data_IF_227996948371
#
_entry.id   IF_227996948371
#
_cell.length_a   1.000
_cell.length_b   1.000
_cell.length_c   1.000
_cell.angle_alpha   90.00
_cell.angle_beta   90.00
_cell.angle_gamma   90.00
#
_symmetry.space_group_name_H-M   'P 1'
#
loop_
_entity.id
_entity.type
_entity.pdbx_description
1 polymer ?
#
# COMPACT_ATOMS: atom_id res chain seq x y z
N UNK A 1 7.28 -1.00 12.43
CA UNK A 1 6.34 -1.14 11.96
C UNK A 1 5.24 -1.70 12.44
N UNK A 2 4.97 -3.13 11.91
CA UNK A 2 4.90 -4.24 11.61
C UNK A 2 3.87 -4.80 13.30
N UNK A 3 4.86 -4.66 14.43
CA UNK A 3 4.34 -5.55 15.41
C UNK A 3 3.05 -4.55 16.66
N UNK A 4 2.79 -3.04 16.32
CA UNK A 4 2.15 -2.41 16.36
C UNK A 4 0.64 -2.37 16.44
N UNK A 5 0.95 -2.87 14.76
CA UNK A 5 -1.01 -3.58 14.09
C UNK A 5 -1.13 -5.31 15.14
N UNK A 6 -0.25 -6.07 14.89
CA UNK A 6 -0.14 -6.83 15.80
C UNK A 6 -0.74 -7.26 17.21
N UNK A 7 -0.13 -6.56 17.96
CA UNK A 7 -0.31 -6.28 19.44
C UNK A 7 -1.96 -6.00 19.19
N UNK A 8 -2.55 -4.76 18.36
CA UNK A 8 -3.82 -4.58 18.64
C UNK A 8 -4.27 -5.59 18.01
N UNK A 9 -4.39 -6.42 17.09
CA UNK A 9 -5.51 -7.25 16.63
C UNK A 9 -5.02 -8.60 18.37
N UNK A 10 -4.02 -8.94 18.63
CA UNK A 10 -4.09 -9.54 20.24
C UNK A 10 -5.00 -8.98 20.98
N UNK A 11 -4.67 -7.63 21.43
CA UNK A 11 -5.91 -6.77 22.19
C UNK A 11 -7.39 -7.02 21.81
N UNK A 12 -7.52 -7.21 20.45
CA UNK A 12 -8.87 -7.60 20.11
C UNK A 12 -9.28 -9.06 20.64
N UNK A 13 -8.59 -9.76 20.50
CA UNK A 13 -8.34 -11.09 20.48
C UNK A 13 -9.28 -11.46 22.20
N UNK A 14 -7.88 -10.72 22.98
CA UNK A 14 -8.05 -11.15 24.48
C UNK A 14 -9.31 -10.48 25.01
N UNK A 15 -9.81 -9.35 24.35
CA UNK A 15 -11.37 -8.49 24.50
C UNK A 15 -12.58 -9.72 24.18
N UNK A 16 -12.51 -10.21 23.10
CA UNK A 16 -13.45 -10.83 22.70
C UNK A 16 -13.21 -12.17 23.93
N UNK A 17 -12.09 -13.27 24.47
CA UNK A 17 -12.46 -14.32 24.95
C UNK A 17 -12.87 -13.27 26.39
N UNK A 18 -12.71 -12.07 26.60
CA UNK A 18 -12.70 -11.79 27.97
C UNK A 18 -14.25 -11.58 27.76
N UNK A 19 -15.04 -11.05 27.40
CA UNK A 19 -16.67 -11.30 26.67
C UNK A 19 -17.09 -12.66 26.37
N UNK A 20 -16.47 -13.26 25.98
CA UNK A 20 -16.98 -14.88 26.48
C UNK A 20 -17.11 -16.00 27.54
N UNK A 21 -16.12 -15.06 28.51
CA UNK A 21 -15.87 -15.65 29.53
C UNK A 21 -14.95 -16.51 29.77
N UNK A 22 -13.79 -16.84 28.68
CA UNK A 22 -12.86 -17.23 29.00
C UNK A 22 -11.83 -17.06 29.92
N UNK A 23 -11.08 -18.04 30.49
CA UNK A 23 -10.21 -17.47 31.76
C UNK A 23 -8.36 -18.24 31.34
N UNK A 24 -7.79 -17.31 32.00
CA UNK A 24 -6.07 -17.35 31.83
C UNK A 24 -5.79 -18.54 32.56
N UNK A 25 -4.57 -18.88 32.14
CA UNK A 25 -4.36 -20.13 32.66
C UNK A 25 -5.52 -21.57 32.88
N UNK A 26 -6.52 -21.18 32.31
CA UNK A 26 -7.78 -22.52 32.69
C UNK A 26 -8.10 -22.51 30.99
N UNK A 27 -8.61 -21.65 30.41
CA UNK A 27 -9.33 -21.70 29.43
C UNK A 27 -8.30 -21.74 27.90
N UNK A 28 -7.26 -20.59 27.83
CA UNK A 28 -6.10 -20.19 26.86
C UNK A 28 -5.04 -19.76 27.92
N UNK A 29 -3.74 -19.87 27.31
CA UNK A 29 -2.52 -19.84 27.69
C UNK A 29 -1.70 -18.63 26.43
N UNK A 30 -0.94 -17.57 27.05
CA UNK A 30 -0.13 -16.68 26.28
C UNK A 30 1.06 -17.11 25.66
N UNK A 31 1.19 -16.78 24.47
CA UNK A 31 2.68 -17.32 24.05
C UNK A 31 3.45 -15.85 23.61
N UNK A 32 4.32 -15.76 24.76
CA UNK A 32 5.46 -14.48 24.57
C UNK A 32 6.72 -15.00 23.03
N UNK A 33 7.23 -13.81 22.59
CA UNK A 33 8.46 -13.71 22.03
C UNK A 33 9.50 -14.05 22.74
N UNK A 34 10.48 -15.13 22.03
CA UNK A 34 11.94 -15.06 22.76
C UNK A 34 12.88 -14.20 22.26
N UNK A 35 12.16 -13.25 21.10
CA UNK A 35 13.17 -12.71 20.26
C UNK A 35 13.09 -10.98 20.99
N UNK A 36 14.28 -10.80 21.50
CA UNK A 36 14.78 -9.54 22.28
C UNK A 36 14.46 -8.31 21.34
N UNK A 37 14.45 -8.26 20.06
CA UNK A 37 14.02 -6.97 19.15
C UNK A 37 12.76 -6.57 19.37
N UNK A 38 11.78 -7.66 20.02
CA UNK A 38 10.32 -7.62 20.34
C UNK A 38 9.55 -7.49 21.57
N UNK A 39 10.87 -7.45 22.53
CA UNK A 39 10.70 -7.57 24.18
C UNK A 39 8.95 -8.23 24.78
N UNK A 40 9.43 -9.43 24.68
CA UNK A 40 8.32 -10.29 24.91
C UNK A 40 7.25 -9.86 24.70
N UNK A 41 7.01 -9.09 23.44
CA UNK A 41 5.78 -9.57 22.98
C UNK A 41 4.98 -10.10 22.62
N UNK A 42 3.59 -10.50 22.64
CA UNK A 42 2.67 -11.61 22.71
C UNK A 42 2.68 -11.78 21.00
N UNK A 43 3.24 -13.39 21.41
CA UNK A 43 3.01 -13.65 19.59
C UNK A 43 2.08 -14.79 19.41
N UNK A 44 1.24 -15.18 20.48
CA UNK A 44 0.30 -15.74 20.06
C UNK A 44 -0.43 -16.26 21.15
N UNK A 45 -1.60 -17.39 20.90
CA UNK A 45 -2.80 -17.92 22.04
C UNK A 45 -3.21 -19.03 22.11
N UNK A 46 -3.00 -19.80 22.64
CA UNK A 46 -3.45 -21.17 22.86
C UNK A 46 -4.66 -21.47 23.62
N UNK A 47 -5.80 -21.68 22.69
CA UNK A 47 -7.18 -21.84 23.51
C UNK A 47 -7.21 -23.35 23.47
N UNK A 48 -8.04 -24.28 25.08
CA UNK A 48 -8.00 -25.23 25.29
C UNK A 48 -9.31 -26.00 25.66
N UNK A 49 -10.07 -24.46 25.61
CA UNK A 49 -11.87 -25.17 26.79
C UNK A 49 -12.25 -26.41 25.58
N UNK A 50 -12.79 -25.99 25.06
CA UNK A 50 -13.68 -27.48 23.37
C UNK A 50 -12.71 -27.52 22.78
N UNK A 51 -12.26 -27.23 21.91
CA UNK A 51 -11.05 -27.60 20.84
C UNK A 51 -10.09 -26.88 20.68
N UNK A 52 -8.90 -27.29 20.92
CA UNK A 52 -7.47 -26.89 20.81
C UNK A 52 -7.17 -26.14 19.59
N UNK A 53 -7.34 -24.93 20.07
CA UNK A 53 -7.22 -24.08 18.75
C UNK A 53 -5.32 -22.65 19.45
N UNK A 54 -5.31 -22.43 18.01
CA UNK A 54 -4.16 -21.80 18.29
C UNK A 54 -4.13 -20.76 17.32
N UNK A 55 -4.06 -19.46 17.72
CA UNK A 55 -3.75 -18.57 16.72
C UNK A 55 -2.13 -17.85 17.06
N UNK A 56 -1.73 -17.92 15.90
CA UNK A 56 0.11 -17.09 16.23
C UNK A 56 0.26 -16.08 14.48
N UNK A 57 1.00 -15.47 15.41
CA UNK A 57 1.62 -14.38 14.19
C UNK A 57 2.85 -15.02 13.62
N UNK A 58 3.17 -15.27 13.02
CA UNK A 58 4.49 -15.89 11.66
C UNK A 58 5.18 -14.64 10.96
N UNK A 59 6.56 -14.47 10.68
CA UNK A 59 6.85 -13.51 9.73
C UNK A 59 6.82 -14.42 8.62
N UNK A 60 6.86 -13.84 7.07
CA UNK A 60 6.74 -14.04 5.88
C UNK A 60 7.94 -14.99 5.90
N UNK A 61 9.11 -14.89 6.12
CA UNK A 61 9.94 -15.82 6.30
C UNK A 61 9.50 -17.55 6.66
N UNK A 62 9.69 -17.35 7.60
CA UNK A 62 9.16 -18.63 8.89
C UNK A 62 7.77 -19.34 8.35
N UNK A 63 7.11 -18.96 7.30
CA UNK A 63 5.85 -19.78 6.89
C UNK A 63 5.86 -20.95 6.46
N UNK A 64 7.04 -21.45 6.20
CA UNK A 64 7.49 -22.84 5.52
C UNK A 64 6.50 -23.79 5.77
N UNK A 65 7.05 -24.92 6.83
CA UNK A 65 5.91 -26.24 7.31
C UNK A 65 4.67 -26.13 8.35
N UNK A 66 4.89 -24.19 8.41
CA UNK A 66 3.70 -23.94 9.52
C UNK A 66 2.71 -23.97 9.46
N UNK A 67 1.97 -23.40 8.03
CA UNK A 67 1.04 -23.40 7.31
C UNK A 67 0.01 -24.41 6.96
N UNK A 68 0.98 -26.16 7.06
CA UNK A 68 -0.46 -27.15 6.36
C UNK A 68 -1.14 -27.37 7.44
N UNK A 69 -1.08 -26.65 8.70
CA UNK A 69 -2.20 -27.15 9.74
C UNK A 69 -3.25 -25.94 9.82
N UNK A 70 -2.98 -24.60 9.17
CA UNK A 70 -3.63 -24.11 8.98
C UNK A 70 -5.17 -23.69 8.77
N UNK A 71 -6.32 -23.57 9.38
CA UNK A 71 -7.88 -23.13 8.75
C UNK A 71 -7.62 -21.75 8.24
N UNK A 72 -7.02 -20.81 8.65
CA UNK A 72 -7.13 -19.66 8.58
C UNK A 72 -6.07 -18.61 8.60
N UNK A 73 -5.23 -17.52 7.11
CA UNK A 73 -4.72 -16.95 7.27
C UNK A 73 -5.07 -15.88 6.78
N UNK A 74 -4.91 -14.95 7.45
CA UNK A 74 -4.65 -13.34 7.40
C UNK A 74 -3.24 -12.49 7.09
N UNK A 75 -3.10 -12.00 6.36
CA UNK A 75 -2.28 -11.18 5.79
C UNK A 75 -2.63 -9.71 5.73
N UNK A 76 -2.12 -8.62 6.78
CA UNK A 76 -2.00 -7.40 6.74
C UNK A 76 -0.90 -6.82 6.09
N UNK A 77 -1.50 -5.47 5.28
CA UNK A 77 -0.86 -5.55 4.07
C UNK A 77 -0.55 -5.74 3.15
N UNK A 78 -1.10 -6.81 2.63
CA UNK A 78 -0.83 -7.91 1.60
C UNK A 78 -0.24 -7.38 0.06
N UNK A 79 -1.01 -6.05 0.04
CA UNK A 79 -0.35 -5.36 -1.61
C UNK A 79 1.67 -5.24 -1.28
N UNK A 80 1.76 -5.14 -0.20
CA UNK A 80 3.35 -4.68 0.25
C UNK A 80 4.14 -6.25 -0.33
N UNK A 81 3.37 -7.65 0.00
CA UNK A 81 3.87 -8.79 -0.30
C UNK A 81 4.17 -9.24 -1.99
N UNK A 82 5.63 -9.52 -2.42
CA UNK A 82 5.43 -10.25 -3.52
C UNK A 82 5.05 -10.74 -4.22
N UNK A 83 3.99 -10.74 -5.01
CA UNK A 83 3.40 -11.78 -5.82
C UNK A 83 3.80 -12.84 -6.30
N UNK A 84 5.48 -13.05 -6.48
CA UNK A 84 5.70 -14.40 -6.34
C UNK A 84 5.90 -15.31 -5.01
N UNK A 85 5.88 -14.52 -3.94
CA UNK A 85 5.73 -15.14 -2.64
C UNK A 85 3.89 -14.94 -2.24
N UNK A 86 3.50 -14.27 -2.45
CA UNK A 86 2.18 -14.60 -2.05
C UNK A 86 1.81 -15.69 -2.95
N UNK A 87 1.80 -16.41 -3.75
CA UNK A 87 1.77 -17.77 -4.70
C UNK A 87 1.77 -18.82 -3.72
N UNK A 88 2.64 -19.17 -3.12
CA UNK A 88 3.34 -19.99 -2.65
C UNK A 88 2.72 -19.97 -0.89
N UNK A 89 1.45 -18.99 -0.89
CA UNK A 89 1.19 -18.67 0.28
C UNK A 89 -0.55 -19.16 0.38
N UNK A 90 -0.91 -19.97 -0.94
CA UNK A 90 -1.97 -19.94 -0.97
C UNK A 90 -2.01 -21.38 -1.11
N UNK A 91 -3.06 -22.05 0.09
CA UNK A 91 -3.06 -23.74 0.67
C UNK A 91 -4.82 -23.79 0.60
N UNK A 92 -5.07 -24.90 0.91
CA UNK A 92 -6.31 -25.51 1.63
C UNK A 92 -6.89 -25.20 2.20
N UNK A 93 -6.86 -23.87 2.66
CA UNK A 93 -7.43 -23.02 3.44
C UNK A 93 -7.70 -21.40 3.31
N UNK A 94 -8.73 -21.06 4.26
CA UNK A 94 -9.04 -19.21 3.73
C UNK A 94 -8.16 -18.93 4.01
N UNK A 95 -8.29 -17.39 2.93
CA UNK A 95 -7.22 -16.74 2.90
C UNK A 95 -8.01 -15.14 3.37
N UNK A 96 -7.39 -14.25 4.30
CA UNK A 96 -7.96 -13.22 4.05
C UNK A 96 -6.61 -12.44 4.09
N UNK A 97 -7.10 -11.19 3.27
CA UNK A 97 -6.19 -10.58 2.84
C UNK A 97 -6.48 -8.90 2.97
N UNK A 98 -5.30 -7.88 3.66
CA UNK A 98 -6.13 -6.35 4.29
C UNK A 98 -4.68 -5.50 3.46
N UNK A 99 -5.30 -4.46 2.71
CA UNK A 99 -4.40 -3.71 2.39
C UNK A 99 -4.77 -2.21 2.49
N UNK A 100 -3.95 -1.18 2.68
CA UNK A 100 -4.33 0.22 2.70
C UNK A 100 -4.19 0.54 1.01
N UNK A 101 -5.16 1.13 0.75
CA UNK A 101 -4.74 1.87 -1.07
C UNK A 101 -4.55 3.57 -0.90
N UNK A 102 -4.91 4.21 -0.06
CA UNK A 102 -5.03 5.51 0.33
C UNK A 102 -4.49 5.88 1.90
N UNK A 103 -3.25 6.58 1.34
CA UNK A 103 -2.41 7.13 3.24
C UNK A 103 -0.57 7.26 3.19
N UNK A 104 -0.81 7.71 4.24
CA UNK A 104 1.42 7.90 4.40
C UNK A 104 1.85 6.74 4.15
N UNK A 105 1.18 5.41 4.27
CA UNK A 105 2.00 4.15 4.13
C UNK A 105 1.28 3.26 3.41
N UNK A 106 0.75 3.45 2.29
CA UNK A 106 -0.60 3.00 1.66
C UNK A 106 0.61 1.99 0.34
N UNK A 107 -0.08 1.07 0.08
CA UNK A 107 0.26 0.26 -1.36
C UNK A 107 -0.10 0.87 -2.24
N UNK A 108 0.42 1.30 -3.14
CA UNK A 108 0.59 1.87 -4.75
C UNK A 108 -0.92 0.84 -5.34
N UNK A 109 -2.04 1.68 -5.42
CA UNK A 109 -2.86 1.29 -5.92
C UNK A 109 -2.27 0.44 -7.51
N UNK A 110 -1.18 0.50 -8.07
CA UNK A 110 -0.73 -0.19 -9.49
C UNK A 110 -0.37 -2.14 -8.49
N UNK A 111 0.36 -1.53 -7.49
CA UNK A 111 0.75 -2.52 -6.74
C UNK A 111 -0.50 -3.69 -6.65
N UNK A 112 -1.50 -3.30 -5.86
CA UNK A 112 -2.63 -3.68 -5.56
C UNK A 112 -3.98 -4.26 -6.75
N UNK A 113 -3.71 -3.66 -7.88
CA UNK A 113 -4.63 -3.82 -9.06
C UNK A 113 -3.66 -4.99 -9.34
N UNK A 114 -2.15 -4.50 -9.34
CA UNK A 114 -1.49 -6.09 -9.93
C UNK A 114 -1.49 -7.42 -9.05
N UNK A 115 -1.33 -7.32 -7.94
CA UNK A 115 -1.55 -8.41 -6.67
C UNK A 115 -3.07 -8.83 -6.73
N UNK A 116 -4.22 -7.87 -7.34
CA UNK A 116 -5.53 -8.52 -7.51
C UNK A 116 -5.51 -9.50 -9.06
N UNK A 117 -5.08 -9.02 -10.21
CA UNK A 117 -5.36 -9.36 -11.23
C UNK A 117 -4.06 -11.06 -11.04
N UNK A 118 -2.86 -10.76 -10.52
CA UNK A 118 -2.51 -12.04 -10.05
C UNK A 118 -2.79 -13.33 -9.77
N UNK A 119 -4.20 -12.78 -8.65
CA UNK A 119 -4.86 -14.05 -8.03
C UNK A 119 -5.92 -14.31 -8.31
N UNK A 120 -6.79 -13.26 -9.15
CA UNK A 120 -8.21 -13.56 -9.99
C UNK A 120 -7.49 -14.42 -11.34
N UNK A 121 -8.04 -15.73 -11.33
CA UNK A 121 -7.95 -16.63 -12.19
C UNK A 121 -8.21 -16.15 -13.57
N UNK A 122 -7.02 -15.75 -14.62
CA UNK A 122 -7.04 -15.39 -15.67
C UNK A 122 -8.00 -16.13 -16.79
N UNK A 123 -8.93 -16.83 -16.68
CA UNK A 123 -9.89 -17.65 -17.69
C UNK A 123 -9.00 -19.30 -17.85
N UNK A 124 -8.27 -19.62 -16.92
CA UNK A 124 -7.08 -20.80 -16.82
C UNK A 124 -6.93 -21.88 -15.60
N UNK A 125 -7.54 -21.15 -14.69
CA UNK A 125 -6.98 -22.22 -13.59
C UNK A 125 -8.70 -22.69 -12.84
N UNK A 126 -9.20 -23.44 -13.46
CA UNK A 126 -10.83 -23.65 -12.90
C UNK A 126 -9.95 -25.36 -12.09
N UNK A 127 -9.92 -24.50 -11.02
CA UNK A 127 -8.98 -26.03 -10.10
C UNK A 127 -9.52 -25.33 -8.50
N UNK A 128 -10.46 -25.14 -7.86
CA UNK A 128 -10.89 -25.26 -6.58
C UNK A 128 -10.06 -23.92 -5.80
N UNK A 129 -10.08 -22.90 -6.50
CA UNK A 129 -9.23 -21.86 -5.14
C UNK A 129 -11.31 -21.14 -5.13
N UNK A 130 -11.56 -20.59 -4.34
CA UNK A 130 -12.79 -19.97 -4.32
C UNK A 130 -13.17 -18.76 -5.07
N UNK A 131 -14.06 -18.13 -5.35
CA UNK A 131 -14.27 -16.50 -5.36
C UNK A 131 -13.15 -15.89 -4.91
N UNK A 132 -12.73 -14.88 -5.49
CA UNK A 132 -12.47 -13.61 -4.56
C UNK A 132 -13.39 -12.52 -4.68
N UNK A 133 -13.98 -12.50 -3.04
CA UNK A 133 -14.53 -11.15 -2.47
C UNK A 133 -13.60 -10.09 -2.55
N UNK A 134 -14.63 -9.27 -2.78
CA UNK A 134 -13.31 -7.99 -2.24
C UNK A 134 -14.45 -7.02 -1.72
N UNK A 135 -14.23 -6.23 -0.27
CA UNK A 135 -14.65 -5.80 0.61
C UNK A 135 -14.24 -4.24 0.64
N UNK A 136 -14.75 -3.48 0.33
CA UNK A 136 -13.86 -1.94 0.63
C UNK A 136 -14.04 -1.38 1.66
N UNK A 137 -13.46 -0.74 2.73
CA UNK A 137 -13.47 0.02 4.04
C UNK A 137 -13.51 1.32 3.79
N UNK A 138 -14.37 2.43 3.76
CA UNK A 138 -14.39 3.69 3.38
C UNK A 138 -14.86 4.70 4.43
N UNK A 139 -15.59 4.03 5.59
CA UNK A 139 -16.10 4.73 6.35
C UNK A 139 -14.86 4.85 7.46
N UNK A 140 -14.53 5.93 7.53
CA UNK A 140 -13.44 6.63 9.24
C UNK A 140 -14.37 5.81 10.36
N UNK A 141 -13.04 5.77 11.25
CA UNK A 141 -13.76 5.57 12.56
C UNK A 141 -13.30 6.41 13.38
N UNK A 142 -12.42 7.38 13.37
CA UNK A 142 -11.81 8.43 14.55
C UNK A 142 -12.21 9.81 14.08
N UNK A 143 -13.08 10.21 12.41
CA UNK A 143 -13.23 11.11 12.24
C UNK A 143 -15.04 11.07 11.48
N UNK A 144 -15.44 12.06 11.10
CA UNK A 144 -17.00 12.61 10.07
C UNK A 144 -16.11 12.08 8.99
N UNK A 145 -16.97 11.07 8.03
CA UNK A 145 -17.24 11.16 6.88
C UNK A 145 -17.20 12.54 5.95
N UNK A 146 -16.01 12.67 4.94
CA UNK A 146 -16.19 13.83 4.50
C UNK A 146 -15.75 15.55 4.97
N UNK A 147 -14.83 14.70 6.35
CA UNK A 147 -13.63 16.09 6.80
C UNK A 147 -13.18 16.45 5.68
N UNK A 148 -13.37 18.13 6.25
CA UNK A 148 -12.44 19.11 5.11
C UNK A 148 -11.17 19.33 5.65
N UNK A 149 -10.58 18.55 6.28
CA UNK A 149 -9.49 18.83 6.79
C UNK A 149 -8.40 17.33 6.63
N UNK A 150 -8.99 16.40 6.37
CA UNK A 150 -8.87 15.31 5.51
C UNK A 150 -8.79 15.89 4.14
N UNK A 151 -10.02 15.71 3.60
CA UNK A 151 -9.55 16.54 2.04
C UNK A 151 -8.78 17.18 1.45
N UNK A 152 -8.61 18.52 2.90
CA UNK A 152 -7.82 19.12 2.24
C UNK A 152 -5.83 18.60 2.37
N UNK A 153 -5.86 18.00 3.36
CA UNK A 153 -4.37 17.31 3.75
C UNK A 153 -3.79 16.32 2.52
N UNK A 154 -5.21 15.29 1.88
CA UNK A 154 -5.08 14.96 1.24
C UNK A 154 -4.47 15.17 -0.57
N UNK A 155 -5.50 16.41 -0.75
CA UNK A 155 -4.65 17.16 -1.69
C UNK A 155 -3.86 17.74 -1.71
N UNK A 156 -3.29 18.35 -0.39
CA UNK A 156 -1.99 18.71 -0.70
C UNK A 156 -0.90 18.09 -0.27
N UNK A 157 -1.05 16.65 0.01
CA UNK A 157 0.36 15.50 -0.07
C UNK A 157 -0.19 14.92 -1.49
N UNK A 158 -0.76 15.03 -2.20
CA UNK A 158 -0.87 14.48 -3.43
C UNK A 158 -1.24 13.30 -3.26
N UNK A 159 -1.83 12.30 -1.79
CA UNK A 159 -2.25 10.99 -1.52
C UNK A 159 -3.08 10.37 -2.18
N UNK A 160 -4.01 11.02 -3.03
CA UNK A 160 -5.31 10.32 -4.02
C UNK A 160 -4.70 10.54 -5.56
N UNK A 161 -4.09 9.46 -5.88
CA UNK A 161 -3.63 9.43 -7.18
C UNK A 161 -5.38 10.05 -8.14
N UNK A 162 -4.66 11.23 -8.51
CA UNK A 162 -5.54 11.44 -9.71
C UNK A 162 -5.50 10.73 -10.83
N UNK A 163 -6.16 9.74 -10.99
CA UNK A 163 -6.50 8.53 -12.30
C UNK A 163 -6.20 9.26 -13.29
N UNK A 164 -5.01 9.63 -13.73
CA UNK A 164 -4.32 10.31 -15.32
C UNK A 164 -5.91 9.74 -16.34
N UNK A 165 -6.58 10.40 -16.78
CA UNK A 165 -7.60 9.80 -17.79
C UNK A 165 -7.23 10.30 -19.21
N UNK A 166 -5.85 10.86 -19.30
CA UNK A 166 -5.20 10.94 -20.71
C UNK A 166 -5.00 9.40 -21.26
N UNK A 167 -4.50 9.23 -20.72
CA UNK A 167 -4.08 7.37 -21.29
C UNK A 167 -5.49 7.15 -22.17
N UNK A 168 -6.16 7.50 -22.61
CA UNK A 168 -7.41 6.87 -22.87
C UNK A 168 -7.12 7.08 -24.69
N UNK A 169 -6.25 7.77 -25.22
CA UNK A 169 -6.42 8.18 -26.60
C UNK A 169 -4.73 7.48 -27.31
N UNK A 170 -4.04 6.61 -26.71
CA UNK A 170 -2.95 5.82 -27.20
C UNK A 170 -2.06 6.83 -26.74
N UNK A 171 -0.66 6.63 -26.61
CA UNK A 171 0.91 6.64 -26.63
C UNK A 171 1.67 7.01 -28.22
N UNK A 172 1.59 8.91 -28.29
CA UNK A 172 2.42 8.71 -29.55
C UNK A 172 4.06 8.22 -29.56
N UNK A 173 4.27 8.33 -30.96
CA UNK A 173 5.74 7.95 -30.81
C UNK A 173 6.46 7.96 -30.37
N UNK A 174 7.35 7.41 -29.33
CA UNK A 174 8.29 7.83 -28.74
C UNK A 174 9.45 9.28 -28.82
N UNK A 175 9.82 8.91 -30.36
CA UNK A 175 10.32 9.99 -31.20
C UNK A 175 9.92 11.48 -31.07
N UNK A 176 8.45 11.45 -30.95
CA UNK A 176 7.75 12.71 -30.89
C UNK A 176 7.58 13.21 -29.22
N UNK A 177 7.91 12.31 -28.61
CA UNK A 177 8.20 13.38 -27.15
C UNK A 177 9.36 13.78 -26.82
N UNK A 178 8.93 14.71 -26.35
CA UNK A 178 10.07 15.79 -25.32
C UNK A 178 10.46 15.78 -24.05
N UNK A 179 11.54 15.65 -23.62
CA UNK A 179 12.05 15.63 -22.06
C UNK A 179 12.20 17.30 -21.96
N UNK A 180 11.50 17.40 -20.54
CA UNK A 180 11.30 18.99 -20.04
C UNK A 180 11.72 18.37 -18.59
N UNK A 181 12.94 19.41 -18.45
CA UNK A 181 12.79 20.25 -17.09
C UNK A 181 12.30 20.68 -16.50
N UNK A 182 11.54 20.54 -15.40
CA UNK A 182 10.43 21.72 -14.50
C UNK A 182 10.91 22.28 -13.85
N UNK A 183 10.36 23.66 -13.58
CA UNK A 183 10.97 24.32 -12.61
C UNK A 183 9.92 24.27 -11.24
N UNK A 184 10.79 23.85 -10.04
CA UNK A 184 10.60 23.25 -8.94
C UNK A 184 9.83 24.94 -8.21
N UNK A 185 9.97 26.19 -8.88
CA UNK A 185 9.51 27.15 -8.31
C UNK A 185 8.42 27.63 -8.82
N UNK A 186 8.42 27.06 -9.93
CA UNK A 186 6.71 27.35 -10.59
C UNK A 186 6.13 26.00 -10.01
N UNK A 187 6.23 24.82 -10.13
CA UNK A 187 5.60 23.83 -9.53
C UNK A 187 5.06 23.96 -7.93
N UNK A 188 5.71 24.73 -7.23
CA UNK A 188 5.22 24.85 -5.90
C UNK A 188 4.40 25.94 -5.62
N UNK A 189 4.27 26.78 -6.67
CA UNK A 189 4.55 28.28 -6.63
C UNK A 189 2.38 28.29 -6.56
N UNK A 190 1.72 27.28 -6.24
CA UNK A 190 0.57 26.97 -5.58
C UNK A 190 -0.54 27.57 -6.68
N UNK A 191 -0.09 27.90 -7.88
CA UNK A 191 -0.79 27.88 -9.22
C UNK A 191 -2.14 26.79 -9.51
N UNK A 192 -3.27 26.62 -9.63
CA UNK A 192 -4.30 25.58 -9.88
C UNK A 192 -3.23 24.67 -11.01
N UNK A 193 -2.70 25.58 -11.88
CA UNK A 193 -2.22 24.46 -12.99
C UNK A 193 -0.94 23.80 -12.76
N UNK A 194 -0.48 24.38 -11.57
CA UNK A 194 0.84 23.82 -11.42
C UNK A 194 0.52 22.39 -10.68
N UNK A 195 -0.58 23.25 -9.60
CA UNK A 195 -1.04 21.66 -8.44
C UNK A 195 -1.32 20.63 -9.35
N UNK A 196 -2.39 20.74 -10.67
CA UNK A 196 -3.32 19.49 -11.26
C UNK A 196 -1.71 19.17 -11.96
N UNK A 197 -0.73 19.69 -12.59
CA UNK A 197 0.47 19.43 -12.67
C UNK A 197 1.27 18.55 -11.67
N UNK A 198 1.33 18.95 -10.55
CA UNK A 198 2.33 18.23 -9.39
C UNK A 198 0.95 16.80 -8.94
N UNK A 199 0.00 16.99 -8.68
CA UNK A 199 -0.90 16.11 -8.23
C UNK A 199 -1.05 14.79 -9.80
N UNK A 200 -0.21 15.07 -11.20
CA UNK A 200 -0.06 14.39 -12.01
C UNK A 200 0.98 13.62 -11.66
N UNK A 201 1.88 14.56 -11.17
CA UNK A 201 3.61 13.94 -11.69
C UNK A 201 3.33 13.19 -10.34
N UNK A 202 3.06 13.62 -9.26
CA UNK A 202 3.10 12.44 -8.02
C UNK A 202 2.49 11.24 -7.94
N UNK A 203 1.05 11.05 -8.97
CA UNK A 203 -0.16 9.78 -9.36
C UNK A 203 1.26 9.09 -9.91
N UNK A 204 2.55 9.42 -11.07
CA UNK A 204 3.00 8.75 -11.46
C UNK A 204 4.07 8.29 -10.82
N UNK A 205 4.48 9.18 -10.20
CA UNK A 205 5.64 8.69 -9.36
C UNK A 205 5.42 7.82 -7.88
N UNK A 206 4.30 7.66 -7.71
CA UNK A 206 3.07 6.71 -6.72
C UNK A 206 3.06 5.24 -7.76
N UNK A 207 2.61 5.67 -8.25
CA UNK A 207 2.48 4.16 -9.49
C UNK A 207 3.86 3.53 -9.75
N UNK A 208 4.97 3.81 -9.55
CA UNK A 208 6.33 3.45 -9.96
C UNK A 208 6.84 3.15 -8.32
N UNK A 209 6.63 3.76 -7.53
CA UNK A 209 7.41 3.93 -6.02
C UNK A 209 6.83 2.58 -5.73
N UNK A 210 6.82 1.19 -4.91
CA UNK A 210 6.01 0.15 -4.01
C UNK A 210 5.51 0.83 -2.74
N UNK A 211 6.02 2.03 -2.15
CA UNK A 211 5.30 2.75 -1.14
C UNK A 211 5.70 4.21 -1.24
N UNK A 212 4.16 4.81 -0.78
CA UNK A 212 4.17 6.06 -0.75
C UNK A 212 4.52 6.55 0.34
N UNK A 213 5.66 7.28 0.70
CA UNK A 213 5.85 8.14 1.44
C UNK A 213 5.89 9.99 1.69
N UNK A 214 4.90 10.31 1.95
CA UNK A 214 5.00 11.62 2.02
C UNK A 214 6.35 12.33 2.36
N UNK A 215 7.30 12.29 2.85
CA UNK A 215 8.35 12.88 3.09
C UNK A 215 9.41 13.16 1.58
N UNK A 216 8.43 11.90 0.72
CA UNK A 216 9.75 12.08 -0.52
C UNK A 216 8.82 13.63 -1.51
N UNK A 217 7.90 14.12 -1.13
CA UNK A 217 7.29 15.13 -1.60
C UNK A 217 7.91 16.42 -1.01
N UNK A 218 7.98 16.65 0.53
CA UNK A 218 9.00 17.57 0.82
C UNK A 218 10.06 17.70 0.68
N UNK A 219 11.11 16.29 0.30
CA UNK A 219 12.48 16.07 0.09
C UNK A 219 12.47 17.07 -1.50
N UNK A 220 11.29 16.83 -2.42
CA UNK A 220 11.09 17.38 -3.71
C UNK A 220 11.41 18.72 -3.73
N UNK A 221 10.45 19.62 -3.04
CA UNK A 221 10.02 21.01 -2.43
C UNK A 221 11.44 21.28 -1.78
N UNK A 222 12.25 21.17 -0.80
CA UNK A 222 13.34 21.60 0.05
C UNK A 222 14.68 21.37 -0.52
N UNK A 223 15.03 20.24 -1.25
CA UNK A 223 16.32 19.20 -1.66
C UNK A 223 16.76 20.27 -3.27
N UNK A 224 17.88 20.81 -3.35
CA UNK A 224 18.42 21.97 -4.06
C UNK A 224 18.83 20.60 -5.39
N UNK A 225 19.21 19.78 -4.61
CA UNK A 225 20.14 18.44 -5.27
C UNK A 225 18.62 17.66 -6.20
N UNK A 226 17.61 17.58 -6.07
CA UNK A 226 16.75 16.99 -6.70
C UNK A 226 16.03 17.57 -8.23
N UNK A 227 16.46 17.26 -9.61
CA UNK A 227 16.48 17.86 -10.65
C UNK A 227 15.01 16.69 -11.21
N UNK A 228 13.42 17.10 -11.18
CA UNK A 228 12.31 16.57 -12.09
C UNK A 228 12.58 17.10 -13.62
N UNK A 229 12.92 15.49 -14.10
CA UNK A 229 12.36 15.60 -15.60
C UNK A 229 10.38 14.92 -15.91
N UNK A 230 10.17 15.55 -17.33
CA UNK A 230 9.12 15.09 -17.57
C UNK A 230 9.04 14.67 -18.95
N UNK A 231 8.68 13.28 -18.86
CA UNK A 231 8.85 13.55 -20.72
C UNK A 231 6.84 13.92 -20.85
N UNK A 232 6.91 14.93 -21.86
CA UNK A 232 5.42 15.42 -22.17
C UNK A 232 5.02 14.36 -23.93
N UNK A 233 4.02 14.29 -24.41
CA UNK A 233 3.39 14.36 -25.28
C UNK A 233 4.00 15.55 -26.74
N UNK A 234 3.76 15.74 -27.99
CA UNK A 234 4.07 16.81 -28.64
C UNK A 234 2.50 17.84 -28.10
N UNK A 235 2.93 19.63 -28.01
CA UNK A 235 1.79 20.16 -27.92
C UNK A 235 0.93 20.41 -29.33
N UNK A 236 -0.10 20.09 -29.18
CA UNK A 236 -1.37 20.28 -30.18
C UNK A 236 -1.78 21.74 -29.88
N UNK A 237 -1.70 22.40 -30.54
CA UNK A 237 -2.16 23.64 -30.75
C UNK A 237 -3.32 23.88 -30.56
N UNK A 238 -4.45 22.76 -30.58
CA UNK A 238 -6.01 23.34 -30.75
C UNK A 238 -6.29 22.81 -29.03
N UNK A 239 -5.72 22.68 -28.00
CA UNK A 239 -6.49 22.80 -26.62
C UNK A 239 -5.59 23.14 -26.03
N UNK A 240 -5.51 23.78 -25.05
CA UNK A 240 -4.66 24.00 -23.38
C UNK A 240 -4.95 23.23 -22.52
N UNK A 241 -5.04 22.26 -23.16
CA UNK A 241 -5.28 20.93 -21.72
C UNK A 241 -3.70 20.23 -21.69
N UNK A 242 -3.23 20.70 -20.22
CA UNK A 242 -1.66 20.46 -20.12
C UNK A 242 -1.68 19.13 -20.65
N UNK A 243 -0.70 18.96 -21.76
CA UNK A 243 -0.26 17.50 -22.05
C UNK A 243 0.08 16.79 -20.97
N UNK A 244 -0.87 15.50 -20.34
CA UNK A 244 -0.19 14.68 -19.46
C UNK A 244 0.98 14.31 -19.53
N UNK A 245 1.68 14.11 -18.05
CA UNK A 245 2.97 12.94 -18.13
C UNK A 245 3.10 11.95 -18.47
N UNK A 246 4.03 11.60 -19.35
CA UNK A 246 4.02 9.88 -19.50
C UNK A 246 5.01 9.00 -18.89
N UNK A 247 5.90 9.87 -18.64
CA UNK A 247 6.78 9.47 -17.82
C UNK A 247 7.35 10.51 -16.66
N UNK A 248 7.90 10.17 -15.82
CA UNK A 248 8.98 11.23 -14.66
C UNK A 248 10.02 11.02 -14.14
N UNK A 249 11.05 11.33 -14.41
CA UNK A 249 12.50 10.94 -13.57
C UNK A 249 13.12 12.32 -12.75
N UNK A 250 13.09 11.33 -12.22
CA UNK A 250 13.94 12.23 -10.49
C UNK A 250 15.41 11.84 -10.60
N UNK A 251 16.01 12.45 -10.78
CA UNK A 251 17.59 12.97 -10.98
C UNK A 251 18.52 13.69 -9.65
N UNK A 252 19.28 12.82 -8.51
CA UNK A 252 19.68 13.14 -7.59
C UNK A 252 21.21 13.68 -7.81
N UNK A 253 21.52 15.08 -8.06
CA UNK A 253 22.82 15.14 -8.04
C UNK A 253 23.63 15.33 -6.61
N UNK A 254 24.34 13.98 -6.70
CA UNK A 254 25.18 13.94 -5.32
C UNK A 254 26.80 14.60 -5.79
N UNK A 255 26.77 15.95 -5.68
CA UNK A 255 28.07 16.37 -5.44
C UNK A 255 29.42 16.05 -4.55
N UNK A 256 30.38 14.85 -5.07
CA UNK A 256 31.09 14.12 -4.26
C UNK A 256 31.87 15.70 -3.95
N UNK A 257 32.08 16.16 -3.06
CA UNK A 257 33.05 17.62 -2.56
C UNK A 257 34.68 16.67 -2.62
N UNK A 258 35.48 16.51 -3.75
CA UNK A 258 36.51 15.85 -3.12
C UNK A 258 37.62 16.75 -3.18
#
# INVERSE_FOLDING_TARGET
>A
MCYKNVSTVFKFLLKGLDVLNYKEDGDFDLIQSVNPKFKNALTGINVFRDHPQTVRFIFPEDIGERLEQAELVVFDEAASIPVHLLKNLFGPYVVLMASSTSGPEASSPYLFSNMINAIEPSGALESQSGKLQKFTLNDPIHYASGDSIESWLNHMLCVEPAICSHLSCGFPVPDQCRLFCVNRNSLFGGSKQAEDFLQSLMSILTSSSRVMNPDHLLNLADSPNYQIFCLLPPVTSSKQVLSGIICALLVMSIFFIY
#
